data_IF_522559977674
#
_entry.id   IF_522559977674
#
_cell.length_a   1.000
_cell.length_b   1.000
_cell.length_c   1.000
_cell.angle_alpha   90.00
_cell.angle_beta   90.00
_cell.angle_gamma   90.00
#
_symmetry.space_group_name_H-M   'P 1'
#
loop_
_entity.id
_entity.type
_entity.pdbx_description
1 polymer ?
#
# COMPACT_ATOMS: atom_id res chain seq x y z
N UNK A 1 -1.40 14.65 22.99
CA UNK A 1 -1.85 13.36 22.01
C UNK A 1 -1.51 13.69 20.26
N UNK A 2 -1.43 13.56 19.62
CA UNK A 2 -1.08 14.28 18.04
C UNK A 2 -0.35 13.24 17.19
N UNK A 3 0.49 12.78 17.64
CA UNK A 3 1.38 12.52 16.37
C UNK A 3 0.98 11.36 16.02
N UNK A 4 0.08 10.24 16.47
CA UNK A 4 -0.07 8.89 16.41
C UNK A 4 -1.32 9.40 15.01
N UNK A 5 -2.02 9.89 15.36
CA UNK A 5 -3.28 10.10 14.40
C UNK A 5 -2.79 10.80 13.18
N UNK A 6 -1.91 11.67 13.07
CA UNK A 6 -1.01 11.97 11.66
C UNK A 6 -0.15 10.85 10.88
N UNK A 7 0.05 9.69 11.67
CA UNK A 7 1.12 8.62 11.21
C UNK A 7 0.11 7.79 10.18
N UNK A 8 -1.25 7.15 11.10
CA UNK A 8 -2.17 6.52 10.57
C UNK A 8 -2.98 6.95 9.12
N UNK A 9 -3.39 8.08 9.18
CA UNK A 9 -3.97 8.58 8.11
C UNK A 9 -2.79 9.00 7.20
N UNK A 10 -1.42 9.11 7.30
CA UNK A 10 -0.70 9.24 6.01
C UNK A 10 -0.41 7.82 5.98
N UNK A 11 -0.86 6.65 6.57
CA UNK A 11 -0.62 5.19 6.13
C UNK A 11 -1.50 5.07 5.01
N UNK A 12 -2.65 5.20 5.57
CA UNK A 12 -4.35 5.00 4.51
C UNK A 12 -3.90 5.91 3.37
N UNK A 13 -3.46 7.08 3.44
CA UNK A 13 -3.15 7.78 1.95
C UNK A 13 -2.43 6.91 1.49
N UNK A 14 -1.37 6.44 1.67
CA UNK A 14 -0.38 5.59 0.83
C UNK A 14 -0.90 4.48 0.38
N UNK A 15 -2.12 3.39 1.36
CA UNK A 15 -2.21 2.38 0.65
C UNK A 15 -3.53 2.80 -0.59
N UNK A 16 -4.18 3.29 -0.01
CA UNK A 16 -5.38 4.27 -1.07
C UNK A 16 -4.71 4.54 -2.42
N UNK A 17 -3.31 5.28 -2.09
CA UNK A 17 -2.84 5.79 -3.78
C UNK A 17 -2.07 4.59 -4.21
N UNK A 18 -1.65 3.48 -3.15
CA UNK A 18 -1.02 1.93 -3.74
C UNK A 18 -2.29 1.61 -5.00
N UNK A 19 -2.96 1.40 -4.32
CA UNK A 19 -4.70 0.99 -4.83
C UNK A 19 -4.98 1.64 -6.43
N UNK A 20 -4.93 3.00 -5.98
CA UNK A 20 -5.39 3.55 -7.27
C UNK A 20 -4.08 3.58 -8.45
N UNK A 21 -2.71 3.47 -8.14
CA UNK A 21 -1.70 2.74 -9.02
C UNK A 21 -1.94 1.39 -9.60
N UNK A 22 -2.19 0.85 -8.56
CA UNK A 22 -2.58 -0.90 -9.34
C UNK A 22 -4.06 -1.22 -10.42
N UNK A 23 -4.76 -0.08 -9.70
CA UNK A 23 -6.16 0.34 -10.79
C UNK A 23 -5.93 0.69 -11.80
N UNK A 24 -4.77 1.72 -12.02
CA UNK A 24 -4.52 2.17 -13.37
C UNK A 24 -3.38 1.53 -14.07
N UNK A 25 -2.87 0.43 -13.62
CA UNK A 25 -1.68 -0.49 -14.13
C UNK A 25 -0.71 0.43 -13.95
N UNK A 26 -0.31 0.98 -13.02
CA UNK A 26 1.32 2.10 -13.09
C UNK A 26 1.41 1.29 -11.99
N UNK A 27 2.08 -0.38 -12.39
CA UNK A 27 2.86 -1.07 -11.53
C UNK A 27 4.36 -0.44 -11.17
N UNK A 28 4.96 0.24 -12.06
CA UNK A 28 5.81 0.68 -11.29
C UNK A 28 6.19 1.98 -9.99
N UNK A 29 5.48 2.65 -10.35
CA UNK A 29 4.83 3.53 -9.49
C UNK A 29 4.18 2.81 -8.14
N UNK A 30 3.73 1.80 -8.42
CA UNK A 30 3.40 1.40 -7.42
C UNK A 30 4.10 0.19 -6.39
N UNK A 31 5.27 -0.16 -7.01
CA UNK A 31 6.03 -1.18 -6.69
C UNK A 31 7.25 -0.25 -6.20
N UNK A 32 7.07 0.58 -6.36
CA UNK A 32 8.21 2.05 -5.78
C UNK A 32 7.69 2.36 -4.20
N UNK A 33 6.41 2.69 -4.34
CA UNK A 33 5.66 3.03 -3.21
C UNK A 33 5.45 2.20 -1.85
N UNK A 34 5.58 0.73 -2.34
CA UNK A 34 5.30 -0.49 -1.55
C UNK A 34 6.51 -0.12 0.10
N UNK A 35 8.00 -0.07 -0.57
CA UNK A 35 8.88 0.25 1.00
C UNK A 35 8.32 1.57 1.46
N UNK A 36 7.92 2.14 1.14
CA UNK A 36 7.27 3.43 1.61
C UNK A 36 6.16 2.88 3.18
N UNK A 37 5.42 1.81 2.54
CA UNK A 37 4.36 1.71 3.66
C UNK A 37 4.81 0.49 4.24
N UNK A 38 5.36 -0.73 3.38
CA UNK A 38 6.05 -1.67 4.53
C UNK A 38 6.98 -1.11 5.38
N UNK A 39 7.86 -0.16 5.89
CA UNK A 39 8.23 0.54 6.69
C UNK A 39 7.79 0.91 8.06
N UNK A 40 6.26 0.88 7.72
CA UNK A 40 5.84 1.11 9.31
C UNK A 40 4.79 0.28 9.35
N UNK A 41 5.39 -1.08 9.39
CA UNK A 41 4.46 -2.45 9.73
C UNK A 41 4.19 -2.88 11.28
N UNK A 42 4.78 -1.73 12.11
CA UNK A 42 4.17 -1.96 13.45
C UNK A 42 2.43 -0.81 13.60
N UNK A 43 2.17 -0.33 12.81
CA UNK A 43 0.97 0.73 12.47
C UNK A 43 0.13 -0.42 11.39
N UNK A 44 0.33 -0.98 10.84
CA UNK A 44 -0.08 -2.18 9.79
C UNK A 44 -1.32 -2.96 10.28
N UNK A 45 -2.25 -2.71 10.50
CA UNK A 45 -3.54 -3.84 10.69
C UNK A 45 -3.12 -5.40 10.28
N UNK A 46 -3.93 -6.35 10.00
CA UNK A 46 -4.18 -7.28 9.62
C UNK A 46 -4.26 -7.48 8.53
N UNK A 47 -5.62 -6.61 7.81
CA UNK A 47 -6.16 -6.12 6.47
C UNK A 47 -5.14 -5.26 5.35
N UNK A 48 -4.28 -4.96 6.20
CA UNK A 48 -3.34 -3.80 5.16
C UNK A 48 -2.55 -4.60 5.06
N UNK A 49 -2.09 -5.57 5.87
CA UNK A 49 -0.77 -6.74 5.64
C UNK A 49 -1.46 -7.37 4.34
N UNK A 50 -2.44 -7.65 4.50
CA UNK A 50 -3.33 -8.31 3.50
C UNK A 50 -3.21 -7.93 2.06
N UNK A 51 -3.52 -6.81 1.82
CA UNK A 51 -3.53 -6.03 0.94
C UNK A 51 -2.26 -5.56 0.29
N UNK A 52 -1.28 -5.42 1.05
CA UNK A 52 0.22 -5.27 0.52
C UNK A 52 0.83 -6.68 0.12
N UNK A 53 0.29 -7.82 0.84
CA UNK A 53 0.59 -9.01 0.04
C UNK A 53 -0.19 -9.34 -1.10
N UNK A 54 -1.40 -8.78 -1.31
CA UNK A 54 -1.67 -8.55 -2.47
C UNK A 54 -1.22 -8.24 -3.64
N UNK A 55 -0.67 -7.13 -2.97
CA UNK A 55 -0.68 -5.51 -3.73
C UNK A 55 0.76 -6.55 -4.88
N UNK A 56 1.34 -7.15 -3.94
CA UNK A 56 2.84 -7.97 -4.33
C UNK A 56 2.49 -8.77 -5.06
N UNK A 57 1.78 -9.59 -4.93
CA UNK A 57 1.11 -11.00 -5.86
C UNK A 57 1.15 -10.23 -7.45
N UNK A 58 0.06 -9.40 -7.41
CA UNK A 58 -0.46 -8.74 -8.53
C UNK A 58 0.71 -8.07 -9.30
N UNK A 59 1.61 -7.47 -8.42
CA UNK A 59 2.79 -6.67 -9.02
C UNK A 59 3.61 -7.94 -9.40
N UNK A 60 3.63 -9.04 -9.04
CA UNK A 60 4.85 -9.30 -9.44
C UNK A 60 4.81 -10.73 -10.84
N UNK A 61 2.86 -10.52 -10.96
CA UNK A 61 2.28 -11.46 -11.87
C UNK A 61 1.91 -10.56 -13.04
N UNK A 62 2.03 -9.14 -12.37
CA UNK A 62 1.80 -8.08 -13.82
C UNK A 62 0.33 -8.08 -13.52
N UNK A 63 -0.35 -8.56 -12.93
CA UNK A 63 -1.71 -8.97 -13.15
C UNK A 63 -3.12 -7.75 -12.54
N UNK A 64 -3.91 -7.16 -13.59
CA UNK A 64 -4.53 -6.62 -13.74
C UNK A 64 -5.67 -6.16 -12.18
N UNK A 65 -5.59 -5.18 -11.38
CA UNK A 65 -6.01 -5.23 -10.01
C UNK A 65 -7.29 -5.00 -10.55
N UNK A 66 -8.62 -6.14 -10.18
CA UNK A 66 -10.37 -5.61 -10.52
C UNK A 66 -10.69 -6.77 -9.56
#
# INVERSE_FOLDING_TARGET
>A
MAAAQDLRARIEERLNRLEELLKAGDYEAARSLLPDITKFTSALNSADRDFLNAAKIALSENRPWS
#
